data_IF_558705567740
#
_entry.id   IF_558705567740
#
_cell.length_a   1.000
_cell.length_b   1.000
_cell.length_c   1.000
_cell.angle_alpha   90.00
_cell.angle_beta   90.00
_cell.angle_gamma   90.00
#
_symmetry.space_group_name_H-M   'P 1'
#
loop_
_entity.id
_entity.type
_entity.pdbx_description
1 polymer ?
#
# COMPACT_ATOMS: atom_id res chain seq x y z
N UNK A 1 22.44 -1.10 2.32
CA UNK A 1 21.44 -1.07 1.10
C UNK A 1 20.59 -1.76 1.75
N UNK A 2 19.74 -1.28 0.55
CA UNK A 2 18.06 -1.19 1.13
C UNK A 2 17.30 -2.94 0.16
N UNK A 3 16.34 -2.65 0.41
CA UNK A 3 15.90 -3.73 0.19
C UNK A 3 15.38 -3.83 -1.45
N UNK A 4 15.05 -4.97 -2.59
CA UNK A 4 14.74 -4.60 -3.85
C UNK A 4 12.81 -4.93 -3.43
N UNK A 5 11.97 -4.43 -4.54
CA UNK A 5 10.93 -4.74 -4.22
C UNK A 5 10.50 -6.40 -4.34
N UNK A 6 10.56 -7.38 -5.03
CA UNK A 6 10.74 -8.35 -4.42
C UNK A 6 10.85 -9.00 -3.41
N UNK A 7 11.94 -8.52 -2.63
CA UNK A 7 12.81 -8.75 -1.33
C UNK A 7 11.51 -8.25 -0.44
N UNK A 8 10.64 -7.36 -0.54
CA UNK A 8 9.91 -6.83 0.40
C UNK A 8 8.35 -7.51 0.37
N UNK A 9 8.03 -7.59 -1.02
CA UNK A 9 6.79 -8.55 -1.13
C UNK A 9 6.95 -9.71 -0.81
N UNK A 10 8.14 -10.67 -0.16
CA UNK A 10 8.00 -11.46 -0.15
C UNK A 10 8.72 -11.39 1.65
N UNK A 11 9.26 -10.88 2.42
CA UNK A 11 8.91 -9.79 3.81
C UNK A 11 7.72 -9.98 4.25
N UNK A 12 6.62 -9.34 3.31
CA UNK A 12 5.29 -9.37 3.25
C UNK A 12 4.88 -10.89 3.67
N UNK A 13 4.63 -11.31 2.51
CA UNK A 13 4.56 -13.04 2.49
C UNK A 13 4.83 -13.29 3.41
N UNK A 14 5.80 -13.47 4.10
CA UNK A 14 6.04 -14.09 5.50
C UNK A 14 5.28 -13.99 6.73
N UNK A 15 5.01 -12.54 6.83
CA UNK A 15 4.39 -11.77 7.80
C UNK A 15 2.78 -12.44 7.53
N UNK A 16 2.25 -12.74 6.31
CA UNK A 16 0.88 -13.05 6.07
C UNK A 16 0.69 -14.17 6.27
N UNK A 17 1.74 -15.13 5.86
CA UNK A 17 1.83 -16.67 6.30
C UNK A 17 1.81 -16.63 7.92
N UNK A 18 2.33 -15.86 8.89
CA UNK A 18 2.36 -16.18 10.60
C UNK A 18 0.46 -15.42 10.83
N UNK A 19 0.23 -13.91 9.89
CA UNK A 19 -1.01 -14.08 10.17
C UNK A 19 -2.17 -14.98 10.29
N UNK A 20 -1.98 -15.67 9.02
CA UNK A 20 -2.74 -17.00 8.58
C UNK A 20 -3.17 -17.96 9.96
N UNK A 21 -2.32 -17.83 10.87
CA UNK A 21 -2.17 -19.16 11.74
C UNK A 21 -3.23 -18.71 12.91
N UNK A 22 -3.28 -17.17 13.19
CA UNK A 22 -3.85 -16.95 14.32
C UNK A 22 -5.20 -16.40 13.68
N UNK A 23 -5.49 -15.50 12.57
CA UNK A 23 -6.59 -15.04 11.88
C UNK A 23 -7.73 -16.13 12.22
N UNK A 24 -8.64 -15.52 13.15
CA UNK A 24 -10.11 -16.09 12.92
C UNK A 24 -11.00 -16.70 12.32
N UNK A 25 -10.63 -16.29 10.76
CA UNK A 25 -11.20 -16.23 9.56
C UNK A 25 -9.98 -16.00 8.25
N UNK A 26 -9.76 -16.82 7.57
CA UNK A 26 -8.76 -16.60 6.64
C UNK A 26 -9.52 -15.27 5.71
N UNK A 27 -8.84 -14.46 5.55
CA UNK A 27 -8.77 -13.21 4.63
C UNK A 27 -8.65 -13.82 3.35
N UNK A 28 -10.09 -13.61 2.47
CA UNK A 28 -9.98 -13.98 1.16
C UNK A 28 -9.53 -12.71 0.61
N UNK A 29 -9.62 -12.25 -0.78
CA UNK A 29 -9.69 -11.14 -1.76
C UNK A 29 -10.59 -9.74 -1.32
N UNK A 30 -11.93 -10.07 -0.34
CA UNK A 30 -12.65 -9.85 -0.09
C UNK A 30 -11.85 -8.97 1.54
N UNK A 31 -11.47 -9.45 2.72
CA UNK A 31 -11.24 -9.07 3.15
C UNK A 31 -9.86 -8.44 3.21
N UNK A 32 -9.12 -8.60 2.29
CA UNK A 32 -8.23 -7.48 1.89
C UNK A 32 -8.63 -6.33 1.14
N UNK A 33 -9.53 -6.53 0.78
CA UNK A 33 -10.35 -5.35 0.08
C UNK A 33 -10.97 -4.05 0.93
N UNK A 34 -11.84 -4.37 1.84
CA UNK A 34 -11.79 -4.65 3.26
C UNK A 34 -11.21 -3.47 4.26
N UNK A 35 -10.11 -4.62 3.93
CA UNK A 35 -8.87 -3.81 4.96
C UNK A 35 -7.96 -2.64 4.26
N UNK A 36 -8.00 -2.69 2.68
CA UNK A 36 -7.30 -1.81 1.97
C UNK A 36 -8.32 -0.17 1.95
N UNK A 37 -9.67 -0.45 2.24
CA UNK A 37 -10.41 0.66 1.94
C UNK A 37 -10.04 1.27 3.94
N UNK A 38 -10.31 0.47 4.75
CA UNK A 38 -10.26 1.37 5.62
C UNK A 38 -8.40 1.80 6.11
N UNK A 39 -7.38 1.40 5.73
CA UNK A 39 -5.93 1.80 5.44
C UNK A 39 -6.08 3.26 4.90
N UNK A 40 -6.66 3.09 3.70
CA UNK A 40 -7.05 4.04 2.64
C UNK A 40 -7.61 5.55 3.58
N UNK A 41 -8.72 5.48 3.91
CA UNK A 41 -9.39 5.90 5.14
C UNK A 41 -8.19 6.82 5.94
N UNK A 42 -7.50 5.80 6.92
CA UNK A 42 -6.60 6.70 7.59
C UNK A 42 -5.45 7.07 7.11
N UNK A 43 -4.65 7.01 5.90
CA UNK A 43 -4.07 7.54 5.76
C UNK A 43 -4.57 8.89 4.90
N UNK A 44 -5.81 8.85 4.29
CA UNK A 44 -6.48 9.95 4.22
C UNK A 44 -6.63 11.27 5.28
N UNK A 45 -6.85 10.75 6.58
CA UNK A 45 -6.67 11.38 7.52
C UNK A 45 -5.57 11.80 8.18
N UNK A 46 -4.38 11.14 8.04
CA UNK A 46 -3.24 11.95 8.33
C UNK A 46 -2.55 12.74 7.33
N UNK A 47 -3.17 12.75 5.82
CA UNK A 47 -2.64 13.68 4.89
C UNK A 47 -3.79 14.79 5.42
N UNK A 48 -5.05 14.95 6.01
CA UNK A 48 -5.81 15.83 6.37
C UNK A 48 -4.82 16.42 7.48
N UNK A 49 -4.27 15.92 8.55
CA UNK A 49 -3.83 16.64 10.12
C UNK A 49 -2.37 17.31 9.21
N UNK A 50 -1.64 16.59 8.31
CA UNK A 50 -0.57 16.95 8.10
C UNK A 50 -0.27 18.60 7.06
N UNK A 51 -1.91 18.93 6.36
CA UNK A 51 -2.37 19.80 5.22
C UNK A 51 -3.15 20.68 6.47
N UNK A 52 -3.26 21.05 7.86
CA UNK A 52 -4.15 21.38 8.81
C UNK A 52 -5.70 21.64 8.17
N UNK A 53 -6.14 20.80 7.42
CA UNK A 53 -7.50 20.92 7.63
C UNK A 53 -8.28 20.41 8.82
N UNK A 54 -7.86 20.03 9.87
CA UNK A 54 -8.25 19.99 11.55
C UNK A 54 -7.24 21.06 11.97
N UNK A 55 -8.32 21.11 12.98
CA UNK A 55 -7.68 22.24 14.58
C UNK A 55 -7.06 21.29 15.39
N UNK A 56 -5.75 20.60 14.79
CA UNK A 56 -5.04 19.89 15.55
C UNK A 56 -3.80 20.77 15.53
N UNK A 57 -2.88 20.33 17.26
CA UNK A 57 -1.98 21.43 17.73
C UNK A 57 -0.52 20.30 18.08
N UNK A 58 -0.78 19.19 18.07
CA UNK A 58 0.03 18.12 18.19
C UNK A 58 1.41 18.08 17.46
N UNK A 59 2.20 17.11 17.71
CA UNK A 59 3.54 17.10 16.97
C UNK A 59 3.20 16.88 15.31
N UNK A 60 4.02 17.44 15.26
CA UNK A 60 4.18 16.65 13.69
C UNK A 60 4.97 15.92 13.20
N UNK A 61 6.15 15.12 14.11
CA UNK A 61 7.13 14.41 13.53
C UNK A 61 6.05 12.95 14.43
N UNK A 62 4.96 13.10 14.84
CA UNK A 62 3.80 11.55 14.82
C UNK A 62 3.05 11.50 13.48
N UNK A 63 2.61 12.96 13.34
CA UNK A 63 1.77 12.67 12.01
C UNK A 63 2.52 12.03 10.97
N UNK A 64 4.00 12.58 10.54
CA UNK A 64 4.90 11.78 10.07
C UNK A 64 5.47 10.71 9.83
N UNK A 65 5.68 9.84 11.05
CA UNK A 65 5.68 8.52 11.36
C UNK A 65 4.42 7.94 10.90
N UNK A 66 3.25 8.75 11.60
CA UNK A 66 1.91 7.75 11.10
C UNK A 66 1.83 7.76 9.73
N UNK A 67 2.08 9.13 8.98
CA UNK A 67 1.66 8.99 7.48
C UNK A 67 2.35 7.86 6.59
N UNK A 68 3.91 7.90 6.96
CA UNK A 68 4.85 6.51 6.58
C UNK A 68 4.10 5.38 6.94
N UNK A 69 3.78 4.64 8.04
CA UNK A 69 3.15 3.93 8.29
C UNK A 69 1.99 3.65 7.69
N UNK A 70 0.74 4.30 7.37
CA UNK A 70 -0.65 4.38 6.73
C UNK A 70 0.05 4.11 5.34
N UNK A 71 0.84 4.63 4.79
CA UNK A 71 1.42 4.25 3.20
C UNK A 71 1.74 2.87 2.98
N UNK A 72 2.47 2.48 4.03
CA UNK A 72 3.21 0.89 4.33
C UNK A 72 1.72 0.15 4.24
N UNK A 73 0.90 0.41 5.07
CA UNK A 73 -0.28 -0.38 5.23
C UNK A 73 -0.65 -0.46 3.52
N UNK A 74 -1.11 0.31 3.14
CA UNK A 74 -2.00 0.45 1.74
C UNK A 74 -1.06 -0.21 0.94
N UNK A 75 -0.12 -0.15 0.79
CA UNK A 75 0.58 -1.49 -0.61
C UNK A 75 0.97 -2.38 0.33
N UNK A 76 0.75 -2.97 1.64
CA UNK A 76 0.89 -3.98 2.13
C UNK A 76 -0.53 -4.62 1.63
N UNK A 77 -1.72 -3.90 1.99
CA UNK A 77 -3.04 -4.59 1.40
C UNK A 77 -3.09 -5.06 0.10
N UNK A 78 -2.80 -4.08 -0.49
CA UNK A 78 -2.25 -4.29 -2.29
C UNK A 78 -1.32 -5.74 -2.72
N UNK A 79 -0.26 -5.83 -1.54
CA UNK A 79 0.60 -6.63 -2.58
C UNK A 79 -0.48 -8.38 -1.88
N UNK A 80 -0.99 -8.16 -0.35
CA UNK A 80 -2.19 -9.48 -0.28
C UNK A 80 -3.24 -9.62 -1.50
N UNK A 81 -3.62 -8.78 -2.12
CA UNK A 81 -4.67 -8.50 -3.01
C UNK A 81 -3.79 -9.33 -4.49
N UNK A 82 -2.43 -8.81 -4.55
CA UNK A 82 -2.09 -9.39 -5.72
C UNK A 82 -1.44 -11.12 -5.57
N UNK A 83 -0.79 -11.44 -4.29
CA UNK A 83 -0.55 -12.67 -3.69
C UNK A 83 -2.20 -13.22 -4.31
N UNK A 84 -2.88 -13.09 -3.63
CA UNK A 84 -4.53 -14.26 -4.05
C UNK A 84 -4.58 -13.95 -5.34
N UNK A 85 -4.72 -12.53 -5.81
CA UNK A 85 -5.35 -13.61 -7.37
C UNK A 85 -3.73 -13.72 -8.32
N UNK A 86 -2.53 -13.87 -7.58
CA UNK A 86 -1.19 -14.45 -8.60
C UNK A 86 -1.25 -13.04 -9.57
N UNK A 87 -1.19 -12.21 -9.50
CA UNK A 87 -0.76 -11.21 -10.36
C UNK A 87 0.79 -10.96 -9.80
N UNK A 88 1.60 -10.88 -10.85
CA UNK A 88 2.84 -10.26 -10.78
C UNK A 88 2.90 -8.54 -10.36
N UNK A 89 3.14 -8.20 -9.42
CA UNK A 89 3.68 -6.95 -8.74
C UNK A 89 4.23 -5.92 -9.65
N UNK A 90 5.29 -6.25 -10.02
CA UNK A 90 6.55 -5.73 -10.28
C UNK A 90 6.71 -5.63 -12.00
N UNK A 91 5.52 -6.91 -12.42
CA UNK A 91 5.68 -6.39 -13.89
C UNK A 91 4.42 -5.78 -14.38
N UNK A 92 3.37 -5.71 -13.62
CA UNK A 92 1.95 -4.86 -13.79
C UNK A 92 2.17 -3.47 -13.52
N UNK A 93 3.44 -2.95 -12.29
CA UNK A 93 3.89 -2.05 -12.75
C UNK A 93 4.43 -1.11 -13.69
N UNK A 94 5.60 -2.07 -14.00
CA UNK A 94 6.26 -1.83 -15.23
C UNK A 94 5.65 -1.28 -16.62
N UNK A 95 4.48 -2.44 -17.03
CA UNK A 95 3.63 -2.26 -18.06
C UNK A 95 2.90 -1.14 -18.16
N UNK A 96 2.32 -0.84 -17.01
CA UNK A 96 1.02 0.81 -16.69
C UNK A 96 1.89 1.67 -17.10
N UNK A 97 3.45 1.67 -16.42
CA UNK A 97 4.27 3.04 -16.72
C UNK A 97 4.82 2.82 -17.85
N UNK A 98 5.19 2.42 -18.60
CA UNK A 98 5.49 2.03 -19.84
C UNK A 98 4.38 2.65 -21.76
N UNK A 99 3.19 2.02 -20.94
CA UNK A 99 1.72 2.23 -21.81
C UNK A 99 1.86 4.10 -21.40
N UNK A 100 2.31 4.28 -19.88
CA UNK A 100 2.07 5.50 -19.78
C UNK A 100 2.85 6.56 -20.67
N UNK A 101 4.18 6.24 -20.81
CA UNK A 101 5.03 6.81 -21.21
C UNK A 101 4.83 6.74 -22.91
N UNK A 102 4.57 5.78 -23.26
CA UNK A 102 3.88 5.91 -24.99
C UNK A 102 2.47 6.80 -24.78
N UNK A 103 2.24 6.65 -24.07
CA UNK A 103 0.94 7.92 -24.19
C UNK A 103 1.44 9.53 -24.64
N UNK A 104 2.23 9.52 -23.58
CA UNK A 104 3.04 10.38 -23.45
C UNK A 104 4.19 11.09 -24.28
N UNK A 105 4.87 10.21 -25.00
CA UNK A 105 5.43 10.18 -26.65
C UNK A 105 4.15 10.45 -27.27
N UNK A 106 3.04 10.08 -27.85
CA UNK A 106 2.44 10.42 -28.83
C UNK A 106 1.58 11.95 -28.51
N UNK A 107 1.92 12.07 -27.40
CA UNK A 107 1.61 13.77 -27.31
C UNK A 107 2.88 14.55 -27.49
N UNK A 108 4.07 14.16 -27.81
CA UNK A 108 5.17 15.00 -27.97
C UNK A 108 5.90 15.72 -26.56
N UNK A 109 5.39 14.78 -25.48
CA UNK A 109 6.22 15.01 -24.04
C UNK A 109 7.27 14.40 -24.16
#
# INVERSE_FOLDING_TARGET
MGKSFAEMQEMYRDIVRRFNQIELRPWQAQGAMIELTKQTGELAKQVMLKEHYYAWDGDQAEIDERLGNEMADVIAQVMRLADYYQIDLEKAFMEAREDEDDYLKSRGV
#
